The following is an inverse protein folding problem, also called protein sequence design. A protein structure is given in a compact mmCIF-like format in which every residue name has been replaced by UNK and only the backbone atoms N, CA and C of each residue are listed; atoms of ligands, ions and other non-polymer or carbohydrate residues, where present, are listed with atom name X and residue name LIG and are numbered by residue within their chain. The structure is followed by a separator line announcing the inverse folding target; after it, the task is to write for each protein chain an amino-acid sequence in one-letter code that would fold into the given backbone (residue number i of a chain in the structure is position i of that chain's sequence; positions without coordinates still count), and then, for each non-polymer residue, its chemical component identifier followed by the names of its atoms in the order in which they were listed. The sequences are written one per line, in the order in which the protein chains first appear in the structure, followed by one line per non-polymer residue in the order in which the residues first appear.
data_IF_841507327362
#
_entry.id   IF_841507327362
#
_cell.length_a   1.000
_cell.length_b   1.000
_cell.length_c   1.000
_cell.angle_alpha   90.00
_cell.angle_beta   90.00
_cell.angle_gamma   90.00
#
_symmetry.space_group_name_H-M   'P 1'
#
loop_
_entity.id
_entity.type
_entity.pdbx_description
1 polymer ?
#
# COMPACT_ATOMS: atom_id res chain seq x y z
N UNK A 1 4.20 10.25 -1.92
CA UNK A 1 3.39 10.35 -3.10
C UNK A 1 2.23 9.14 -3.02
N UNK A 2 0.96 9.47 -3.86
CA UNK A 2 0.15 8.66 -3.72
C UNK A 2 0.95 7.65 -5.24
N UNK A 3 0.26 6.05 -4.61
CA UNK A 3 0.43 5.19 -5.36
C UNK A 3 0.34 5.53 -7.14
N UNK A 4 1.64 5.74 -8.49
CA UNK A 4 1.38 5.55 -9.68
C UNK A 4 0.55 4.27 -10.33
N UNK A 5 -0.15 3.75 -10.71
CA UNK A 5 -1.08 2.37 -11.44
C UNK A 5 -0.57 2.30 -12.35
N UNK A 6 -0.23 3.43 -13.60
CA UNK A 6 0.05 3.44 -14.97
C UNK A 6 1.27 4.35 -15.26
N UNK A 7 1.83 3.75 -15.90
CA UNK A 7 3.02 4.66 -16.06
C UNK A 7 3.92 4.23 -17.14
N UNK A 8 4.62 5.15 -17.97
CA UNK A 8 5.23 4.65 -19.05
C UNK A 8 6.60 4.18 -18.51
N UNK A 9 7.25 3.16 -19.20
CA UNK A 9 8.59 2.36 -18.49
C UNK A 9 9.50 1.82 -19.93
N UNK A 10 10.47 1.42 -19.60
CA UNK A 10 11.43 1.18 -20.26
C UNK A 10 11.47 -0.84 -19.97
N UNK A 11 11.54 -1.35 -20.91
CA UNK A 11 11.72 -2.46 -20.89
C UNK A 11 13.03 -2.75 -20.73
N UNK A 12 13.64 -3.72 -19.86
CA UNK A 12 15.27 -3.66 -19.60
C UNK A 12 15.46 -5.16 -20.16
N UNK A 13 14.93 -6.23 -20.81
CA UNK A 13 15.12 -7.54 -21.36
C UNK A 13 14.46 -8.19 -21.86
N UNK A 14 14.21 -9.30 -23.07
CA UNK A 14 13.20 -10.07 -22.95
C UNK A 14 14.04 -11.44 -22.75
N UNK A 15 13.28 -12.55 -21.82
CA UNK A 15 13.91 -13.46 -22.39
C UNK A 15 12.68 -14.55 -22.96
N UNK A 16 13.35 -15.68 -23.25
CA UNK A 16 12.13 -16.61 -23.81
C UNK A 16 11.65 -17.50 -22.33
N UNK A 17 10.26 -18.07 -22.85
CA UNK A 17 9.75 -18.98 -21.34
C UNK A 17 10.08 -20.27 -21.98
N UNK A 18 10.36 -21.04 -21.10
CA UNK A 18 10.70 -22.67 -21.41
C UNK A 18 9.48 -23.14 -21.60
N UNK A 19 9.36 -23.92 -22.67
CA UNK A 19 8.35 -24.64 -23.44
C UNK A 19 7.24 -23.51 -23.66
N UNK A 20 7.10 -22.29 -24.18
CA UNK A 20 5.81 -21.63 -24.20
C UNK A 20 6.90 -20.43 -25.92
N UNK A 21 6.26 -20.92 -26.84
CA UNK A 21 6.33 -20.34 -28.50
C UNK A 21 6.12 -19.25 -28.33
N UNK A 22 4.97 -18.79 -28.24
CA UNK A 22 4.09 -17.92 -28.11
C UNK A 22 3.54 -16.31 -27.28
N UNK A 23 4.98 -16.75 -26.05
CA UNK A 23 5.08 -16.15 -24.99
C UNK A 23 6.33 -15.76 -24.59
N UNK A 24 6.83 -14.42 -23.98
CA UNK A 24 8.27 -14.07 -23.52
C UNK A 24 7.94 -13.26 -22.00
N UNK A 25 8.70 -13.44 -21.71
CA UNK A 25 9.28 -12.33 -20.04
C UNK A 25 9.80 -11.16 -20.07
N UNK A 26 9.41 -10.22 -20.20
CA UNK A 26 9.78 -8.59 -20.19
C UNK A 26 9.78 -8.51 -18.51
N UNK A 27 11.04 -7.78 -18.47
CA UNK A 27 11.87 -6.94 -17.35
C UNK A 27 11.51 -5.60 -17.69
N UNK A 28 10.47 -5.41 -16.37
CA UNK A 28 10.00 -3.38 -16.48
C UNK A 28 10.55 -3.30 -15.05
N UNK A 29 11.87 -2.12 -14.73
CA UNK A 29 12.27 -2.35 -13.59
C UNK A 29 12.92 -3.24 -12.88
N UNK A 30 12.20 -3.53 -11.32
CA UNK A 30 12.01 -4.80 -10.89
C UNK A 30 10.89 -5.56 -10.99
N UNK A 31 10.10 -5.88 -12.05
CA UNK A 31 8.67 -6.36 -12.30
C UNK A 31 9.77 -6.96 -13.18
N UNK A 32 8.64 -8.33 -13.33
CA UNK A 32 8.43 -9.41 -14.25
C UNK A 32 7.10 -9.62 -15.22
N UNK A 33 6.96 -9.17 -16.06
CA UNK A 33 5.91 -9.57 -17.07
C UNK A 33 5.51 -10.40 -18.25
N UNK A 34 4.60 -11.14 -18.24
CA UNK A 34 4.85 -11.85 -19.53
C UNK A 34 4.06 -11.35 -20.49
N UNK A 35 4.43 -11.62 -21.95
CA UNK A 35 3.94 -10.86 -22.61
C UNK A 35 3.88 -11.77 -24.36
N UNK A 36 3.02 -11.32 -25.18
CA UNK A 36 3.49 -12.14 -26.34
C UNK A 36 4.98 -12.13 -26.98
N UNK A 37 5.26 -13.11 -27.73
CA UNK A 37 6.52 -12.62 -28.31
C UNK A 37 6.48 -11.95 -29.33
N UNK A 38 7.49 -11.24 -29.80
CA UNK A 38 7.40 -10.29 -30.56
C UNK A 38 6.77 -8.98 -31.07
N UNK A 39 6.41 -9.02 -29.65
CA UNK A 39 5.61 -7.56 -28.99
C UNK A 39 6.73 -6.32 -28.85
N UNK A 40 7.60 -6.83 -28.06
CA UNK A 40 8.51 -5.60 -27.52
C UNK A 40 10.13 -6.55 -27.87
N UNK A 41 11.29 -5.40 -27.64
CA UNK A 41 12.54 -5.62 -27.43
C UNK A 41 13.03 -4.99 -26.61
N UNK A 42 14.43 -5.20 -26.25
CA UNK A 42 15.09 -4.57 -25.16
C UNK A 42 15.16 -3.18 -25.82
N UNK A 43 15.18 -1.86 -24.07
CA UNK A 43 14.86 -0.80 -24.86
C UNK A 43 14.07 -0.01 -25.02
N UNK A 44 12.95 -1.02 -25.27
CA UNK A 44 11.41 -0.62 -25.69
C UNK A 44 11.01 0.52 -24.58
N UNK A 45 9.68 1.01 -25.24
CA UNK A 45 8.82 2.07 -24.13
C UNK A 45 7.46 1.09 -24.04
N UNK A 46 6.82 1.18 -22.83
CA UNK A 46 5.08 0.55 -22.56
C UNK A 46 4.78 1.06 -21.87
N UNK A 47 3.18 0.96 -21.74
CA UNK A 47 2.62 1.24 -20.76
C UNK A 47 2.80 0.77 -19.87
N UNK A 48 2.86 0.17 -18.66
CA UNK A 48 2.70 -0.73 -17.86
C UNK A 48 2.11 -0.03 -16.37
N UNK A 49 1.04 -0.90 -16.17
CA UNK A 49 -0.21 -1.14 -15.51
C UNK A 49 -0.24 -2.07 -14.09
N UNK A 50 0.37 -1.20 -13.26
CA UNK A 50 0.72 -2.55 -11.53
C UNK A 50 -0.50 -3.50 -11.22
N UNK A 51 0.23 -4.16 -10.41
CA UNK A 51 -0.65 -4.79 -10.01
C UNK A 51 -1.83 -3.83 -8.96
N UNK A 52 -3.08 -4.92 -8.91
CA UNK A 52 -3.78 -3.85 -8.03
C UNK A 52 -4.76 -2.54 -9.47
N UNK A 53 -4.40 -2.49 -10.22
CA UNK A 53 -4.98 -1.81 -11.30
C UNK A 53 -6.25 -2.42 -11.61
N UNK A 54 -7.30 -1.90 -11.64
CA UNK A 54 -8.80 -1.82 -12.19
C UNK A 54 -8.97 -1.38 -13.26
N UNK A 55 -8.68 -1.90 -14.67
CA UNK A 55 -9.19 -1.29 -15.63
C UNK A 55 -10.30 -1.36 -16.52
N UNK A 56 -10.64 -0.58 -17.17
CA UNK A 56 -12.05 0.20 -17.25
C UNK A 56 -13.00 -1.16 -18.29
N UNK A 57 -14.12 -1.72 -18.11
CA UNK A 57 -14.60 -2.83 -19.12
C UNK A 57 -14.89 -2.16 -20.31
N UNK A 58 -15.29 -0.83 -19.74
CA UNK A 58 -15.48 0.02 -21.41
C UNK A 58 -14.40 0.12 -22.39
N UNK A 59 -13.52 0.27 -22.04
CA UNK A 59 -12.14 0.43 -22.77
C UNK A 59 -11.62 -0.61 -23.40
N UNK A 60 -12.31 -1.08 -24.95
CA UNK A 60 -11.38 -1.88 -26.25
C UNK A 60 -10.65 -2.48 -25.70
N UNK A 61 -9.16 -1.67 -25.40
CA UNK A 61 -7.50 -2.01 -25.41
C UNK A 61 -7.71 -3.32 -24.33
N UNK A 62 -8.42 -3.43 -23.37
CA UNK A 62 -8.79 -3.98 -22.34
C UNK A 62 -9.40 -5.48 -22.76
N UNK A 63 -10.02 -5.24 -23.61
CA UNK A 63 -11.50 -6.79 -24.02
C UNK A 63 -10.81 -7.58 -23.92
N UNK A 64 -9.53 -8.31 -24.22
CA UNK A 64 -9.28 -9.44 -24.25
C UNK A 64 -8.39 -9.86 -23.15
N UNK A 65 -8.39 -9.20 -21.98
CA UNK A 65 -8.36 -9.63 -20.47
C UNK A 65 -9.75 -9.57 -20.04
N UNK A 66 -10.94 -9.67 -20.48
CA UNK A 66 -11.79 -9.75 -19.85
C UNK A 66 -12.02 -11.04 -19.18
N UNK A 67 -12.77 -11.63 -18.23
CA UNK A 67 -13.38 -12.61 -17.26
C UNK A 67 -14.38 -13.19 -18.69
N UNK A 68 -14.23 -14.38 -19.22
CA UNK A 68 -14.75 -15.16 -20.13
C UNK A 68 -16.31 -15.50 -18.63
N UNK A 69 -16.89 -14.90 -18.11
CA UNK A 69 -18.19 -15.30 -17.32
C UNK A 69 -19.41 -15.66 -18.29
N UNK A 70 -19.62 -16.71 -18.46
CA UNK A 70 -21.45 -16.89 -19.23
C UNK A 70 -21.97 -17.79 -17.91
N UNK A 71 -22.31 -17.11 -17.15
CA UNK A 71 -23.22 -17.83 -16.40
C UNK A 71 -24.40 -17.82 -16.76
N UNK A 72 -25.96 -18.70 -16.68
CA UNK A 72 -27.07 -18.97 -16.67
C UNK A 72 -27.74 -17.47 -16.81
N UNK A 73 -27.87 -16.66 -16.95
CA UNK A 73 -28.72 -15.01 -16.64
C UNK A 73 -27.76 -14.12 -16.82
N UNK A 74 -26.40 -14.16 -17.24
CA UNK A 74 -25.75 -12.96 -17.94
C UNK A 74 -25.38 -12.14 -16.35
N UNK A 75 -24.46 -11.07 -16.55
CA UNK A 75 -24.11 -9.96 -15.88
C UNK A 75 -24.66 -8.99 -16.54
N UNK A 76 -25.21 -7.90 -15.76
CA UNK A 76 -25.85 -6.84 -16.71
C UNK A 76 -25.13 -5.47 -17.19
N UNK A 77 -23.60 -6.03 -16.74
CA UNK A 77 -22.44 -5.22 -17.36
C UNK A 77 -21.31 -6.06 -17.45
N UNK A 78 -20.15 -6.26 -18.19
CA UNK A 78 -19.13 -6.47 -17.81
C UNK A 78 -18.63 -6.17 -16.91
N UNK A 79 -17.51 -6.55 -15.58
CA UNK A 79 -16.85 -6.17 -14.76
C UNK A 79 -15.52 -5.69 -15.50
N UNK A 80 -15.19 -4.44 -14.44
CA UNK A 80 -14.00 -4.39 -14.84
C UNK A 80 -12.60 -4.97 -14.41
N UNK A 81 -11.26 -4.82 -15.16
CA UNK A 81 -10.52 -5.82 -14.94
C UNK A 81 -9.37 -5.42 -13.89
N UNK A 82 -9.52 -6.30 -12.94
CA UNK A 82 -8.02 -6.29 -12.32
C UNK A 82 -6.87 -7.14 -12.66
N UNK A 83 -5.55 -6.30 -12.54
CA UNK A 83 -4.20 -6.58 -13.01
C UNK A 83 -3.68 -7.28 -11.60
N UNK A 84 -3.42 -8.68 -11.69
CA UNK A 84 -3.23 -9.74 -10.21
C UNK A 84 -1.43 -10.19 -10.83
N UNK A 85 -1.34 -10.37 -9.57
CA UNK A 85 0.18 -11.56 -9.28
C UNK A 85 -0.23 -12.93 -10.22
N UNK A 86 -0.04 -13.05 -11.21
CA UNK A 86 -0.24 -14.39 -11.93
C UNK A 86 1.29 -15.13 -11.78
N UNK A 87 0.95 -16.85 -12.09
CA UNK A 87 2.28 -17.80 -12.54
C UNK A 87 1.35 -18.45 -13.95
N UNK A 88 2.11 -18.14 -14.89
CA UNK A 88 1.84 -18.79 -16.52
C UNK A 88 3.08 -19.45 -16.87
N UNK A 89 2.87 -20.54 -17.08
CA UNK A 89 4.18 -21.62 -17.48
C UNK A 89 5.17 -21.62 -16.57
N UNK A 90 4.68 -21.26 -15.32
CA UNK A 90 5.87 -21.31 -14.35
C UNK A 90 6.75 -19.93 -13.64
N UNK A 91 6.07 -19.02 -14.53
CA UNK A 91 6.70 -18.09 -14.39
C UNK A 91 5.89 -16.97 -13.57
N UNK A 92 6.64 -15.96 -12.83
CA UNK A 92 5.99 -14.93 -12.08
C UNK A 92 5.22 -14.20 -13.32
N UNK A 93 4.13 -13.47 -12.82
CA UNK A 93 3.94 -12.17 -14.33
C UNK A 93 3.34 -11.20 -13.01
N UNK A 94 3.95 -10.28 -13.09
CA UNK A 94 3.05 -9.24 -12.38
C UNK A 94 2.96 -7.79 -12.95
N UNK A 95 1.46 -7.44 -12.93
CA UNK A 95 1.32 -6.16 -13.79
C UNK A 95 1.11 -6.55 -15.65
N UNK A 96 0.20 -5.87 -16.03
CA UNK A 96 -0.06 -5.50 -17.50
C UNK A 96 1.11 -4.66 -18.23
N UNK A 97 1.97 -5.25 -19.39
CA UNK A 97 2.68 -4.02 -19.96
C UNK A 97 2.30 -4.37 -21.72
N UNK A 98 1.59 -2.71 -21.97
CA UNK A 98 0.99 -2.53 -23.54
C UNK A 98 1.94 -1.95 -24.63
N UNK A 99 1.77 -1.79 -25.35
CA UNK A 99 2.52 -1.30 -26.49
C UNK A 99 1.99 0.00 -26.12
N UNK A 100 3.41 1.34 -26.35
CA UNK A 100 3.10 2.25 -26.15
C UNK A 100 2.38 2.91 -27.50
N UNK A 101 1.85 2.58 -28.66
CA UNK A 101 1.23 2.86 -29.70
C UNK A 101 -0.43 2.77 -29.45
N UNK A 102 -0.70 1.96 -28.47
CA UNK A 102 -1.83 1.11 -28.44
C UNK A 102 -2.86 2.75 -27.26
N UNK A 103 -1.95 3.68 -27.02
CA UNK A 103 -2.30 4.66 -26.19
C UNK A 103 -1.38 6.26 -26.89
N UNK A 104 -2.20 6.34 -27.95
CA UNK A 104 -1.81 7.58 -28.91
C UNK A 104 -1.82 9.21 -27.58
N UNK A 105 -2.95 8.79 -26.83
CA UNK A 105 -3.06 10.19 -25.40
C UNK A 105 -2.02 10.09 -24.61
N UNK A 106 -1.47 9.14 -24.73
CA UNK A 106 -0.59 8.97 -23.62
C UNK A 106 1.10 9.31 -24.10
N UNK A 107 1.06 8.78 -25.15
CA UNK A 107 2.42 9.31 -26.49
C UNK A 107 2.82 10.51 -26.97
N UNK A 108 1.02 11.16 -26.89
CA UNK A 108 1.52 13.38 -27.13
C UNK A 108 1.63 13.81 -25.63
N UNK A 109 1.40 13.02 -24.36
CA UNK A 109 1.84 13.67 -23.52
C UNK A 109 3.65 13.50 -22.57
N UNK A 110 4.32 12.76 -23.53
CA UNK A 110 6.02 12.25 -23.45
C UNK A 110 6.76 13.44 -23.86
N UNK A 111 6.30 14.29 -25.15
CA UNK A 111 6.79 15.29 -25.76
C UNK A 111 8.00 16.26 -25.43
N UNK A 112 8.96 16.25 -24.95
CA UNK A 112 10.26 16.73 -24.27
C UNK A 112 10.02 15.92 -23.01
N UNK A 113 9.48 15.09 -22.41
CA UNK A 113 10.04 14.48 -21.35
C UNK A 113 11.30 13.61 -20.67
N UNK A 114 12.23 13.45 -20.49
CA UNK A 114 13.50 13.23 -20.19
C UNK A 114 13.31 11.26 -20.01
N UNK A 115 13.63 10.43 -20.35
CA UNK A 115 13.12 8.67 -20.37
C UNK A 115 13.57 8.81 -18.91
N UNK A 116 14.47 9.14 -17.89
CA UNK A 116 14.22 9.08 -16.46
C UNK A 116 13.59 9.59 -15.58
N UNK A 117 12.57 10.49 -16.65
CA UNK A 117 11.37 11.09 -15.32
C UNK A 117 9.54 10.09 -15.57
N UNK A 118 10.02 9.32 -17.11
CA UNK A 118 8.78 8.63 -17.08
C UNK A 118 8.06 8.33 -16.26
N UNK A 119 8.47 7.03 -15.40
CA UNK A 119 8.27 7.43 -14.09
C UNK A 119 7.08 8.12 -13.29
N UNK A 120 7.76 8.92 -13.52
CA UNK A 120 7.19 9.96 -12.55
C UNK A 120 5.84 10.68 -12.64
N UNK A 121 5.19 10.45 -13.81
CA UNK A 121 4.34 10.65 -14.78
C UNK A 121 2.93 9.79 -14.74
N UNK A 122 2.20 9.72 -13.74
CA UNK A 122 1.06 8.92 -13.92
C UNK A 122 -0.06 9.23 -14.71
N UNK A 123 -0.82 8.23 -15.71
CA UNK A 123 -1.98 8.21 -16.73
C UNK A 123 -2.69 7.71 -16.49
N UNK A 124 -3.36 7.23 -14.74
CA UNK A 124 -4.49 6.30 -14.60
C UNK A 124 -5.66 7.18 -14.28
N UNK A 125 -5.86 8.57 -14.32
CA UNK A 125 -7.03 9.47 -14.75
C UNK A 125 -7.31 9.49 -16.52
N UNK A 126 -5.99 9.55 -17.06
CA UNK A 126 -6.24 9.78 -18.03
C UNK A 126 -7.03 8.53 -18.67
N UNK A 127 -6.39 7.38 -18.32
CA UNK A 127 -6.69 5.61 -18.74
C UNK A 127 -8.41 5.71 -18.39
N UNK A 128 -8.71 5.97 -16.61
CA UNK A 128 -9.91 6.41 -16.04
C UNK A 128 -9.63 4.44 -14.94
N UNK A 129 -8.35 4.07 -14.89
CA UNK A 129 -7.95 3.03 -14.30
C UNK A 129 -7.65 3.50 -12.90
N UNK A 130 -8.80 2.85 -12.21
CA UNK A 130 -8.53 2.94 -10.23
C UNK A 130 -7.78 1.88 -9.47
N UNK A 131 -7.16 1.85 -8.56
CA UNK A 131 -6.80 0.98 -7.25
C UNK A 131 -7.77 0.26 -7.15
N UNK A 132 -7.70 -0.88 -7.29
CA UNK A 132 -8.62 -2.07 -6.30
C UNK A 132 -8.23 -1.94 -4.99
N UNK A 133 -9.25 -1.86 -4.18
CA UNK A 133 -8.92 -1.88 -2.79
C UNK A 133 -10.48 -3.25 -2.40
N UNK A 134 -9.07 -4.49 -1.53
CA UNK A 134 -10.21 -5.44 -0.64
C UNK A 134 -11.16 -4.45 -0.23
N UNK A 135 -12.54 -4.74 0.05
CA UNK A 135 -13.67 -4.62 1.10
C UNK A 135 -12.78 -4.59 2.42
N UNK A 136 -13.04 -3.26 3.23
CA UNK A 136 -12.61 -2.89 4.03
C UNK A 136 -13.58 -3.48 5.31
N UNK A 137 -13.29 -3.63 6.79
CA UNK A 137 -13.94 -4.27 7.43
C UNK A 137 -15.57 -3.85 7.39
N UNK A 138 -16.47 -4.92 7.21
CA UNK A 138 -17.48 -4.57 6.72
C UNK A 138 -18.30 -3.92 8.04
N UNK A 139 -18.98 -2.73 7.67
CA UNK A 139 -19.70 -1.82 8.68
C UNK A 139 -20.90 -2.60 8.60
N UNK A 140 -21.73 -3.46 9.28
CA UNK A 140 -22.90 -3.39 9.17
C UNK A 140 -23.88 -2.16 9.72
N UNK A 141 -24.04 -1.57 8.47
CA UNK A 141 -25.19 -0.45 8.54
C UNK A 141 -26.68 -1.02 8.79
N UNK A 142 -27.19 -0.97 9.28
CA UNK A 142 -28.97 -1.07 9.76
C UNK A 142 -29.52 -0.60 8.77
N UNK A 143 -30.33 -1.43 8.10
CA UNK A 143 -31.27 -0.99 6.97
C UNK A 143 -32.10 0.26 7.12
N UNK A 144 -31.81 0.89 8.59
CA UNK A 144 -32.62 2.27 8.72
C UNK A 144 -32.02 3.53 9.16
N UNK A 145 -30.37 3.19 9.52
CA UNK A 145 -29.65 4.71 9.36
C UNK A 145 -29.85 4.82 7.98
N UNK A 146 -30.19 6.39 7.38
CA UNK A 146 -30.38 6.80 6.46
C UNK A 146 -29.30 8.20 6.26
N UNK A 147 -28.29 8.16 7.58
CA UNK A 147 -26.69 9.49 7.54
C UNK A 147 -26.02 9.44 6.20
N UNK A 148 -26.79 10.11 5.24
CA UNK A 148 -26.29 10.49 3.43
C UNK A 148 -25.05 11.34 3.95
N UNK A 149 -24.64 11.40 5.35
CA UNK A 149 -23.17 12.45 6.00
C UNK A 149 -21.87 11.77 5.40
N UNK A 150 -21.26 12.00 4.79
CA UNK A 150 -19.82 11.37 4.15
C UNK A 150 -18.95 11.25 6.05
N UNK A 151 -18.28 10.83 5.66
CA UNK A 151 -16.91 10.99 6.81
C UNK A 151 -16.13 12.06 6.78
N UNK A 152 -15.52 12.29 7.42
CA UNK A 152 -14.58 13.45 7.30
C UNK A 152 -13.21 13.52 6.50
N UNK A 153 -12.80 13.61 6.12
CA UNK A 153 -11.63 13.47 4.90
C UNK A 153 -10.66 13.05 6.23
N UNK A 154 -9.55 12.35 5.34
CA UNK A 154 -8.21 12.12 6.87
C UNK A 154 -7.53 13.14 6.66
N UNK A 155 -6.87 13.42 7.57
CA UNK A 155 -5.92 15.11 7.72
C UNK A 155 -5.13 15.65 7.49
N UNK A 156 -4.73 16.31 6.43
CA UNK A 156 -3.55 16.71 5.41
C UNK A 156 -2.52 17.05 5.45
N UNK A 157 -2.46 16.87 7.05
CA UNK A 157 -1.34 17.49 7.95
C UNK A 157 -0.82 16.34 8.08
N UNK A 158 -1.18 15.12 8.24
CA UNK A 158 -0.61 13.80 8.25
C UNK A 158 -0.31 12.70 7.11
N UNK A 159 0.85 12.38 6.75
CA UNK A 159 1.16 11.94 5.47
C UNK A 159 0.23 10.24 5.91
N UNK A 160 -0.17 9.83 4.49
CA UNK A 160 -0.57 8.67 4.85
C UNK A 160 0.04 7.46 4.84
N UNK A 161 -0.45 5.92 4.94
CA UNK A 161 0.64 5.56 5.72
C UNK A 161 1.42 4.74 4.17
N UNK A 162 1.03 4.89 3.18
CA UNK A 162 1.29 4.34 1.79
C UNK A 162 3.05 4.26 1.89
N UNK A 163 3.39 3.10 1.28
CA UNK A 163 4.67 2.57 0.89
C UNK A 163 5.01 1.75 -0.38
N UNK A 164 6.09 2.26 -1.11
CA UNK A 164 6.37 2.15 -2.19
C UNK A 164 7.36 0.76 -2.67
N UNK A 165 6.51 0.29 -3.64
CA UNK A 165 7.40 -1.01 -3.70
C UNK A 165 8.99 -1.19 -4.40
N UNK A 166 9.52 -2.05 -3.67
CA UNK A 166 11.23 -1.92 -3.54
C UNK A 166 11.23 -2.01 -5.33
N UNK A 167 10.24 -2.85 -6.48
CA UNK A 167 10.01 -3.02 -7.78
C UNK A 167 10.44 -2.19 -8.55
N UNK A 168 9.73 -0.42 -7.80
CA UNK A 168 10.01 0.51 -9.12
C UNK A 168 11.29 1.30 -7.83
N UNK A 169 11.82 0.94 -7.66
CA UNK A 169 13.15 1.66 -6.73
C UNK A 169 14.67 0.56 -7.28
N UNK A 170 14.49 0.47 -8.90
CA UNK A 170 16.04 0.05 -9.60
C UNK A 170 16.92 0.92 -9.01
N UNK A 171 17.02 1.78 -8.75
CA UNK A 171 18.41 2.20 -8.23
C UNK A 171 18.67 2.62 -6.80
N UNK A 172 18.13 1.73 -5.92
CA UNK A 172 17.74 1.59 -4.69
C UNK A 172 19.27 1.09 -3.96
N UNK A 173 20.04 0.16 -4.31
CA UNK A 173 20.85 0.07 -3.81
C UNK A 173 22.33 1.19 -4.16
N UNK A 174 22.20 2.27 -5.67
CA UNK A 174 23.09 2.88 -5.45
C UNK A 174 22.87 4.43 -4.54
N UNK A 175 21.75 4.62 -4.87
CA UNK A 175 21.43 5.82 -3.64
C UNK A 175 21.26 5.50 -1.85
N UNK A 176 20.55 4.40 -1.48
CA UNK A 176 20.98 3.87 -0.38
C UNK A 176 21.29 3.10 0.48
N UNK A 177 22.34 2.11 -0.56
CA UNK A 177 23.10 0.87 -0.43
C UNK A 177 23.65 0.96 1.41
N UNK A 178 24.48 1.94 1.28
CA UNK A 178 25.08 2.76 3.06
C UNK A 178 24.33 2.77 4.12
N UNK A 179 23.37 3.12 3.55
CA UNK A 179 22.29 3.50 4.30
C UNK A 179 22.00 2.28 5.77
N UNK A 180 21.45 2.89 7.02
CA UNK A 180 20.92 2.14 7.76
C UNK A 180 19.30 1.91 7.38
N UNK A 181 18.84 0.96 7.69
CA UNK A 181 17.55 0.37 7.76
C UNK A 181 17.04 0.01 8.78
N UNK A 182 15.89 -0.14 9.44
CA UNK A 182 14.79 -1.09 9.85
C UNK A 182 14.43 -1.66 9.31
N UNK A 183 14.62 -3.03 9.42
CA UNK A 183 13.32 -4.41 8.86
C UNK A 183 12.48 -4.37 10.05
N UNK A 184 11.18 -4.49 9.37
CA UNK A 184 10.01 -4.90 10.14
C UNK A 184 9.33 -5.69 9.27
N UNK A 185 8.08 -6.57 9.87
CA UNK A 185 6.93 -7.02 9.43
C UNK A 185 6.14 -6.50 8.91
N UNK A 186 5.82 -6.14 7.67
CA UNK A 186 4.55 -5.89 7.26
C UNK A 186 3.48 -6.70 7.25
N UNK A 187 2.79 -6.19 8.73
CA UNK A 187 1.05 -7.05 9.14
C UNK A 187 0.02 -6.46 7.94
N UNK A 188 -0.57 -7.68 8.02
CA UNK A 188 -1.61 -7.99 7.03
C UNK A 188 -3.57 -7.41 8.19
N UNK A 189 -3.81 -6.18 8.20
CA UNK A 189 -4.46 -5.47 8.85
C UNK A 189 -5.30 -4.52 8.69
N UNK A 190 -5.76 -3.20 9.15
CA UNK A 190 -6.48 -2.67 8.39
C UNK A 190 -5.80 -0.93 9.34
N UNK A 191 -4.87 0.32 8.33
CA UNK A 191 -3.75 0.76 9.13
C UNK A 191 -4.94 1.84 9.74
N UNK A 192 -4.83 2.27 10.33
CA UNK A 192 -4.99 3.07 11.82
C UNK A 192 -3.70 4.39 12.29
N UNK A 193 -4.76 5.09 12.53
CA UNK A 193 -3.69 6.42 12.79
C UNK A 193 -4.77 6.96 14.37
N UNK A 194 -4.22 7.42 15.19
CA UNK A 194 -4.27 8.10 16.29
C UNK A 194 -3.73 9.01 16.62
N UNK A 195 -4.18 10.20 16.41
CA UNK A 195 -3.82 11.72 16.89
C UNK A 195 -3.88 12.52 18.03
N UNK A 196 -3.20 13.41 18.30
CA UNK A 196 -3.65 14.20 19.42
C UNK A 196 -3.17 15.85 18.07
N UNK A 197 -4.04 16.55 18.37
CA UNK A 197 -3.50 17.82 17.79
C UNK A 197 -3.40 18.99 19.24
N UNK A 198 -2.62 19.52 19.49
CA UNK A 198 -2.83 20.86 20.48
C UNK A 198 -3.63 21.69 20.09
N UNK A 199 -5.00 22.35 20.62
CA UNK A 199 -5.83 22.75 20.69
C UNK A 199 -5.73 24.45 20.30
N UNK A 200 -4.46 24.87 20.94
CA UNK A 200 -3.90 26.17 20.19
C UNK A 200 -2.82 26.18 19.15
N UNK A 201 -2.98 24.87 18.60
CA UNK A 201 -2.34 24.70 16.97
C UNK A 201 -3.12 25.14 16.42
N UNK A 202 -3.24 25.95 14.70
CA UNK A 202 -3.93 27.04 14.09
C UNK A 202 -4.72 25.44 13.20
N UNK A 203 -3.97 24.61 13.23
CA UNK A 203 -4.35 23.81 12.34
C UNK A 203 -6.16 22.87 13.43
N UNK A 204 -6.02 23.30 14.44
CA UNK A 204 -7.51 22.70 15.22
C UNK A 204 -8.36 23.34 14.72
N UNK A 205 -8.55 24.06 13.88
CA UNK A 205 -10.08 24.72 13.30
C UNK A 205 -10.78 23.54 12.09
N UNK A 206 -9.15 23.10 11.43
CA UNK A 206 -9.48 21.99 10.43
C UNK A 206 -10.03 20.79 11.00
N UNK A 207 -9.97 20.42 12.02
CA UNK A 207 -10.59 19.03 12.66
C UNK A 207 -12.19 19.32 12.77
N UNK A 208 -12.97 17.78 12.20
CA UNK A 208 -14.32 17.88 12.78
C UNK A 208 -14.59 18.08 13.94
N UNK A 209 -16.02 18.89 14.31
CA UNK A 209 -16.23 19.60 15.31
C UNK A 209 -16.28 18.62 16.91
N UNK A 210 -16.57 17.02 16.46
CA UNK A 210 -16.70 15.93 17.10
C UNK A 210 -15.33 15.88 18.23
N UNK A 211 -14.14 16.04 17.10
CA UNK A 211 -12.57 15.98 17.81
C UNK A 211 -11.92 17.16 18.50
N UNK A 212 -12.54 18.47 17.74
CA UNK A 212 -12.17 19.74 18.39
C UNK A 212 -11.82 19.62 19.72
N UNK A 213 -12.30 19.24 20.91
CA UNK A 213 -12.67 19.61 22.01
C UNK A 213 -11.59 18.62 23.06
N UNK A 214 -11.47 17.57 22.53
CA UNK A 214 -9.84 16.50 23.12
C UNK A 214 -8.84 16.63 22.36
N UNK A 215 -8.20 17.13 20.94
CA UNK A 215 -7.92 17.21 19.77
C UNK A 215 -7.61 15.91 19.34
N UNK A 216 -8.12 15.19 19.84
CA UNK A 216 -7.54 13.40 19.52
C UNK A 216 -8.58 12.94 18.41
N UNK A 217 -7.98 12.76 17.25
CA UNK A 217 -8.77 12.21 16.50
C UNK A 217 -8.53 10.12 16.22
N UNK A 218 -9.48 9.48 15.66
CA UNK A 218 -8.81 8.23 15.16
C UNK A 218 -9.40 8.25 13.61
N UNK A 219 -8.36 7.99 12.86
CA UNK A 219 -8.54 7.37 11.36
C UNK A 219 -8.49 6.15 10.93
N UNK A 220 -9.19 5.65 10.06
CA UNK A 220 -8.96 4.63 8.71
C UNK A 220 -7.66 5.28 7.87
N UNK A 221 -7.58 4.49 6.76
CA UNK A 221 -6.54 4.74 6.23
C UNK A 221 -6.73 5.63 5.12
N UNK A 222 -8.22 6.04 5.01
CA UNK A 222 -8.50 7.03 4.08
C UNK A 222 -9.86 8.07 4.62
N UNK A 223 -10.09 8.01 5.74
CA UNK A 223 -11.21 8.81 6.53
C UNK A 223 -10.82 9.18 8.14
N UNK A 224 -10.93 10.29 8.61
CA UNK A 224 -11.07 10.38 9.93
C UNK A 224 -12.32 9.61 10.49
N UNK A 225 -12.79 9.12 11.40
CA UNK A 225 -13.64 8.18 12.03
C UNK A 225 -14.37 8.91 13.08
N UNK A 226 -15.68 9.05 12.79
CA UNK A 226 -16.60 9.89 13.73
C UNK A 226 -16.95 8.82 15.01
N UNK A 227 -17.05 8.88 16.38
CA UNK A 227 -17.44 7.84 17.35
C UNK A 227 -19.26 7.47 17.03
N UNK A 228 -19.75 6.67 17.21
CA UNK A 228 -20.76 6.59 17.33
C UNK A 228 -21.27 6.78 15.30
N UNK A 229 -20.76 7.41 14.57
CA UNK A 229 -20.94 7.53 13.10
C UNK A 229 -21.54 6.03 12.67
N UNK A 230 -22.26 5.90 11.45
CA UNK A 230 -22.65 4.69 11.47
C UNK A 230 -21.83 4.05 10.04
N UNK A 231 -20.96 4.73 9.23
CA UNK A 231 -20.14 4.77 8.47
C UNK A 231 -18.76 4.63 9.08
N UNK A 232 -18.58 4.49 10.60
CA UNK A 232 -17.12 4.27 11.71
C UNK A 232 -17.10 3.10 11.56
N UNK A 233 -16.15 2.17 11.34
CA UNK A 233 -16.14 0.69 11.98
C UNK A 233 -15.47 0.91 13.71
N UNK A 234 -16.55 0.10 14.07
CA UNK A 234 -16.38 0.29 15.41
C UNK A 234 -15.19 -0.14 16.10
N UNK A 235 -14.11 -1.09 15.53
CA UNK A 235 -13.17 -1.53 16.25
C UNK A 235 -12.18 -0.41 16.13
N UNK A 236 -12.14 1.05 15.69
CA UNK A 236 -10.86 1.85 15.52
C UNK A 236 -10.88 2.18 16.53
N UNK A 237 -12.42 2.58 17.05
CA UNK A 237 -12.51 3.59 18.21
C UNK A 237 -12.45 2.57 19.67
N UNK A 238 -12.63 1.16 19.59
CA UNK A 238 -12.78 0.23 21.04
C UNK A 238 -10.98 -0.21 20.82
N UNK A 239 -10.34 0.07 19.82
CA UNK A 239 -8.64 -0.22 20.00
C UNK A 239 -8.12 1.27 20.88
N UNK A 240 -8.71 2.11 20.26
CA UNK A 240 -8.15 3.67 20.87
C UNK A 240 -8.59 3.55 22.45
N UNK A 241 -9.59 3.20 22.32
CA UNK A 241 -9.98 3.24 24.01
C UNK A 241 -9.46 2.24 24.67
N UNK A 242 -9.20 0.82 24.20
CA UNK A 242 -8.17 0.29 25.31
C UNK A 242 -7.17 0.70 25.65
N UNK A 243 -6.61 1.34 24.76
CA UNK A 243 -5.04 1.64 24.73
C UNK A 243 -4.78 3.30 25.37
N UNK A 244 -5.87 3.56 26.13
CA UNK A 244 -6.39 4.75 26.75
C UNK A 244 -5.69 5.73 26.00
N UNK A 245 -5.61 6.06 24.23
CA UNK A 245 -5.06 7.04 23.68
C UNK A 245 -5.74 8.55 24.25
N UNK A 246 -7.21 8.80 24.31
CA UNK A 246 -7.29 10.00 24.62
C UNK A 246 -7.52 10.64 25.54
N UNK A 247 -6.52 9.79 26.54
CA UNK A 247 -5.88 10.53 27.70
C UNK A 247 -4.42 10.63 27.86
N UNK A 248 -4.02 9.41 27.03
CA UNK A 248 -2.67 9.33 27.02
C UNK A 248 -1.78 10.31 26.22
N UNK A 249 -2.49 10.89 24.81
CA UNK A 249 -1.44 11.69 24.07
C UNK A 249 -1.94 12.93 24.45
N UNK A 250 -2.58 13.49 25.22
CA UNK A 250 -2.67 14.71 25.44
C UNK A 250 -1.76 15.22 26.47
N UNK A 251 -1.19 14.29 27.58
CA UNK A 251 -0.25 14.00 28.37
C UNK A 251 0.92 14.37 27.32
N UNK A 252 1.41 14.11 26.76
CA UNK A 252 2.47 14.32 26.03
C UNK A 252 2.90 15.85 25.74
N UNK A 253 2.06 16.68 25.37
CA UNK A 253 2.50 18.28 25.41
C UNK A 253 2.47 18.15 23.78
N UNK A 254 2.81 16.93 22.54
CA UNK A 254 3.27 17.75 21.64
C UNK A 254 2.64 17.26 20.51
N UNK A 255 1.96 18.13 19.22
CA UNK A 255 1.28 17.41 18.50
C UNK A 255 1.75 16.48 17.42
N UNK A 256 0.79 14.90 17.60
CA UNK A 256 1.66 13.75 16.85
C UNK A 256 0.65 12.81 16.70
N UNK A 257 0.88 11.77 15.79
CA UNK A 257 0.27 11.18 15.15
C UNK A 257 0.53 9.92 15.08
N UNK A 258 0.54 8.93 15.94
CA UNK A 258 0.65 7.19 15.93
C UNK A 258 0.11 6.76 14.80
N UNK A 259 1.14 5.99 14.12
CA UNK A 259 0.46 5.50 12.72
C UNK A 259 0.99 3.37 13.15
N UNK A 260 0.04 3.40 12.87
CA UNK A 260 0.03 1.27 13.22
C UNK A 260 -0.90 0.78 12.17
N UNK A 261 -0.95 -0.49 12.61
CA UNK A 261 -1.71 -1.60 11.72
C UNK A 261 -2.51 -2.14 12.94
N UNK A 262 -4.19 -1.88 12.42
CA UNK A 262 -5.05 -2.81 13.64
C UNK A 262 -5.45 -4.19 13.00
N UNK A 263 -4.65 -5.20 13.64
CA UNK A 263 -4.94 -6.56 13.46
C UNK A 263 -5.89 -7.06 14.53
N UNK A 264 -7.06 -8.40 14.15
CA UNK A 264 -7.41 -9.14 14.68
C UNK A 264 -8.01 -10.54 13.45
N UNK A 265 -9.14 -11.22 14.81
CA UNK A 265 -9.69 -12.48 14.11
C UNK A 265 -10.76 -11.68 13.17
N UNK A 266 -11.07 -10.86 13.15
CA UNK A 266 -12.25 -10.26 11.99
C UNK A 266 -11.51 -9.32 11.17
N UNK A 267 -10.22 -8.74 10.95
CA UNK A 267 -9.57 -8.02 9.93
C UNK A 267 -8.82 -8.72 8.75
N UNK A 268 -9.17 -8.87 8.12
CA UNK A 268 -8.47 -9.10 6.83
C UNK A 268 -8.51 -10.91 6.40
N UNK A 269 -9.57 -11.16 6.85
CA UNK A 269 -9.47 -12.68 6.81
C UNK A 269 -8.48 -13.25 7.67
N UNK A 270 -8.06 -12.82 8.48
CA UNK A 270 -7.17 -13.68 10.25
C UNK A 270 -6.27 -13.94 9.25
N UNK A 271 -5.52 -13.08 7.87
CA UNK A 271 -4.34 -13.87 7.59
C UNK A 271 -3.28 -14.24 8.22
N UNK A 272 -2.78 -13.97 9.59
CA UNK A 272 -1.93 -13.69 10.67
C UNK A 272 -2.80 -14.68 11.81
N UNK A 273 -3.70 -15.05 11.59
CA UNK A 273 -4.18 -16.61 12.53
C UNK A 273 -4.36 -15.65 14.22
N UNK A 274 -4.59 -14.41 14.59
CA UNK A 274 -5.19 -14.25 16.01
C UNK A 274 -6.42 -14.94 16.21
N UNK A 275 -6.03 -15.09 17.42
CA UNK A 275 -7.73 -15.35 18.45
C UNK A 275 -8.25 -14.45 18.30
N UNK A 276 -9.53 -15.23 18.81
CA UNK A 276 -10.86 -14.82 18.83
C UNK A 276 -10.62 -13.87 19.85
N UNK A 277 -11.16 -12.60 19.73
CA UNK A 277 -11.03 -11.17 20.94
C UNK A 277 -10.80 -9.80 20.26
N UNK A 278 -10.57 -8.98 21.36
CA UNK A 278 -10.27 -7.37 20.65
C UNK A 278 -9.29 -7.18 20.17
N UNK A 279 -8.79 -6.34 18.83
CA UNK A 279 -8.62 -5.77 18.01
C UNK A 279 -7.03 -5.68 19.02
N UNK A 280 -6.00 -6.12 18.47
CA UNK A 280 -4.02 -5.14 18.18
C UNK A 280 -4.24 -4.38 17.55
N UNK A 281 -3.76 -3.13 18.13
CA UNK A 281 -3.08 -2.33 17.37
C UNK A 281 -1.13 -2.35 17.79
N UNK A 282 -0.95 -2.24 16.41
CA UNK A 282 0.61 -2.65 16.31
C UNK A 282 1.65 -1.24 15.60
N UNK A 283 1.98 -0.42 16.55
CA UNK A 283 2.29 0.63 15.74
C UNK A 283 3.45 0.05 15.14
N UNK A 284 3.86 1.36 14.08
CA UNK A 284 5.28 1.10 13.01
C UNK A 284 5.57 2.43 12.75
N UNK A 285 5.00 3.65 12.93
CA UNK A 285 5.62 5.56 12.85
C UNK A 285 4.88 6.01 13.86
N UNK A 286 5.37 7.20 14.59
CA UNK A 286 5.36 8.10 15.08
C UNK A 286 5.15 9.43 13.62
N UNK A 287 4.26 10.52 13.71
CA UNK A 287 4.96 11.34 12.74
C UNK A 287 4.45 12.52 13.81
N UNK A 288 5.52 13.71 13.89
CA UNK A 288 5.57 14.89 14.50
C UNK A 288 5.03 16.05 13.48
N UNK A 289 3.41 16.68 13.73
CA UNK A 289 2.76 17.09 13.55
C UNK A 289 3.17 18.68 13.55
N UNK A 290 3.75 19.14 14.42
CA UNK A 290 4.36 20.20 14.85
C UNK A 290 5.36 20.50 13.89
N UNK A 291 6.47 19.37 13.57
CA UNK A 291 7.73 19.38 12.89
C UNK A 291 7.75 18.53 11.51
N UNK A 292 6.67 18.64 11.02
CA UNK A 292 5.98 17.57 9.95
C UNK A 292 7.38 16.95 9.53
N UNK A 293 7.50 15.87 10.24
CA UNK A 293 8.59 14.52 9.69
C UNK A 293 7.99 13.51 10.83
N UNK A 294 8.14 12.24 10.22
CA UNK A 294 8.06 10.97 10.94
C UNK A 294 9.45 11.04 11.78
N UNK A 295 9.39 10.66 13.29
CA UNK A 295 10.50 10.20 14.17
C UNK A 295 11.26 8.97 13.74
N UNK A 296 12.70 9.21 13.78
CA UNK A 296 13.55 8.07 13.58
C UNK A 296 12.96 7.10 14.26
N UNK A 297 12.95 5.26 13.00
CA UNK A 297 12.38 4.25 13.39
C UNK A 297 12.66 3.78 14.98
N UNK A 298 14.26 4.13 14.72
CA UNK A 298 14.41 3.24 16.79
C UNK A 298 14.21 3.92 17.77
N UNK A 299 14.07 5.20 17.82
CA UNK A 299 12.88 6.00 19.03
C UNK A 299 11.71 5.56 18.82
N UNK A 300 10.92 4.99 17.55
CA UNK A 300 9.58 4.43 17.76
C UNK A 300 9.54 3.23 18.43
N UNK A 301 10.39 2.48 18.31
CA UNK A 301 10.35 1.40 18.48
C UNK A 301 10.74 1.30 20.26
N UNK A 302 12.02 1.86 20.25
CA UNK A 302 12.73 1.51 21.91
C UNK A 302 11.75 2.43 22.62
N UNK A 303 11.85 3.78 22.23
CA UNK A 303 10.89 4.43 23.24
C UNK A 303 9.67 4.93 23.44
N UNK A 304 8.82 4.96 22.08
CA UNK A 304 7.68 5.89 22.16
C UNK A 304 6.97 4.01 22.46
N UNK A 305 6.54 3.29 21.52
CA UNK A 305 5.81 1.76 22.01
C UNK A 305 5.93 1.48 23.37
N UNK A 306 6.92 1.71 24.44
CA UNK A 306 7.24 1.41 25.68
C UNK A 306 6.19 2.73 26.43
N UNK A 307 6.92 3.62 26.30
CA UNK A 307 6.04 4.77 26.72
C UNK A 307 4.37 5.18 26.79
N UNK A 308 4.62 4.19 25.44
CA UNK A 308 2.87 4.26 25.43
C UNK A 308 2.14 3.01 25.81
N UNK A 309 3.05 2.03 26.16
CA UNK A 309 2.25 0.88 26.61
C UNK A 309 1.75 -0.06 25.45
N UNK A 310 2.43 0.43 24.03
CA UNK A 310 1.16 -0.08 22.81
C UNK A 310 2.57 -1.16 22.42
N UNK A 311 1.95 -2.61 21.50
CA UNK A 311 2.36 -3.35 20.82
C UNK A 311 3.49 -2.80 19.68
N UNK A 312 4.70 -3.02 18.97
CA UNK A 312 5.08 -2.47 18.00
C UNK A 312 4.96 -3.54 16.72
N UNK A 313 5.10 -3.63 15.34
CA UNK A 313 5.66 -4.35 14.46
C UNK A 313 6.67 -4.97 14.94
N UNK A 314 6.96 -6.60 14.34
CA UNK A 314 7.77 -7.18 14.87
C UNK A 314 9.42 -6.34 13.82
N UNK A 315 10.22 -6.46 14.49
CA UNK A 315 11.40 -5.53 13.99
C UNK A 315 12.50 -6.59 14.12
N UNK A 316 13.36 -7.13 12.80
CA UNK A 316 13.96 -8.06 12.40
C UNK A 316 15.75 -7.30 12.35
N UNK A 317 15.57 -5.81 12.65
CA UNK A 317 17.14 -5.41 13.06
C UNK A 317 17.02 -4.11 12.22
N UNK A 318 18.38 -3.60 12.29
CA UNK A 318 18.78 -2.14 11.80
C UNK A 318 19.99 -2.69 11.08
N UNK A 319 20.02 -2.53 9.93
CA UNK A 319 21.50 -2.85 8.94
C UNK A 319 21.90 -1.99 7.39
N UNK A 320 22.73 -1.56 7.42
CA UNK A 320 23.32 -0.54 6.18
C UNK A 320 22.48 -1.55 4.82
N UNK A 321 21.43 -1.26 4.11
CA UNK A 321 20.82 -2.09 2.82
C UNK A 321 21.45 -3.07 1.97
N UNK A 322 23.06 -2.88 1.62
CA UNK A 322 23.85 -3.52 0.96
C UNK A 322 24.26 -5.17 2.36
N UNK A 323 23.85 -4.64 2.89
CA UNK A 323 24.34 -6.32 3.88
C UNK A 323 22.98 -6.85 4.10
N UNK A 324 21.81 -6.29 3.77
CA UNK A 324 20.53 -6.92 3.99
C UNK A 324 20.02 -7.45 2.23
N UNK A 325 20.21 -7.07 1.14
CA UNK A 325 20.81 -7.64 -0.02
C UNK A 325 21.43 -7.29 -1.00
N UNK A 326 21.71 -7.54 -1.61
CA UNK A 326 22.60 -6.88 -3.41
C UNK A 326 21.67 -6.83 -4.86
N UNK A 327 20.09 -7.35 -4.68
CA UNK A 327 19.70 -7.07 -5.69
C UNK A 327 18.21 -6.85 -5.37
N UNK A 328 17.06 -6.32 -6.18
CA UNK A 328 15.89 -6.14 -6.18
C UNK A 328 15.00 -7.48 -5.94
N UNK A 329 15.75 -8.65 -6.76
CA UNK A 329 14.91 -10.06 -6.02
C UNK A 329 15.78 -10.71 -5.22
N UNK A 330 16.56 -10.21 -4.70
CA UNK A 330 16.59 -10.88 -3.32
C UNK A 330 15.97 -9.90 -2.11
N UNK A 331 15.56 -9.13 -2.25
CA UNK A 331 14.88 -8.24 -1.33
C UNK A 331 13.40 -8.37 -1.30
N UNK A 332 13.13 -8.95 -2.56
CA UNK A 332 11.46 -9.25 -3.25
C UNK A 332 11.50 -10.93 -2.27
N UNK A 333 12.50 -11.63 -2.91
CA UNK A 333 12.95 -13.40 -1.77
C UNK A 333 12.54 -12.77 -0.38
N UNK A 334 13.71 -12.23 -0.07
CA UNK A 334 13.59 -12.06 2.02
C UNK A 334 11.76 -11.47 2.38
N UNK A 335 11.27 -11.03 1.72
CA UNK A 335 10.05 -10.57 1.98
C UNK A 335 9.09 -11.93 2.57
N UNK A 336 9.44 -13.24 1.64
CA UNK A 336 9.03 -14.70 2.22
C UNK A 336 9.36 -14.91 3.38
N UNK A 337 8.48 -15.35 4.04
CA UNK A 337 8.84 -15.95 5.72
C UNK A 337 7.64 -16.37 6.24
N UNK A 338 7.65 -16.19 8.13
CA UNK A 338 6.98 -16.67 8.47
C UNK A 338 7.04 -14.93 9.33
N UNK A 339 5.21 -14.67 9.41
CA UNK A 339 5.30 -13.54 10.49
C UNK A 339 4.42 -14.02 11.59
N UNK A 340 3.74 -13.07 12.24
CA UNK A 340 3.07 -13.33 13.70
C UNK A 340 2.44 -15.27 13.71
N UNK A 341 2.18 -15.49 14.97
CA UNK A 341 1.35 -16.70 14.93
C UNK A 341 1.84 -18.10 14.37
N UNK A 342 2.85 -17.83 13.95
CA UNK A 342 3.34 -19.17 12.76
C UNK A 342 2.84 -19.19 11.40
N UNK A 343 1.70 -18.25 10.93
CA UNK A 343 1.58 -17.76 10.17
C UNK A 343 2.87 -17.27 8.92
N UNK A 344 2.69 -17.32 7.38
CA UNK A 344 3.36 -16.56 6.42
C UNK A 344 3.13 -14.86 7.07
N UNK A 345 4.21 -14.05 6.39
CA UNK A 345 3.72 -12.84 6.20
C UNK A 345 3.32 -12.24 5.04
N UNK A 346 2.71 -11.42 5.19
CA UNK A 346 2.57 -10.70 3.56
C UNK A 346 3.72 -9.98 3.24
N UNK A 347 4.80 -9.34 3.90
CA UNK A 347 6.06 -9.22 3.67
C UNK A 347 7.16 -7.97 4.50
N UNK A 348 7.94 -7.33 4.25
CA UNK A 348 8.69 -6.63 5.18
C UNK A 348 8.52 -4.85 4.86
N UNK A 349 8.34 -3.94 4.94
CA UNK A 349 8.67 -2.78 5.45
C UNK A 349 10.28 -2.21 5.65
N UNK A 350 11.18 -1.90 5.03
CA UNK A 350 12.02 -0.95 5.07
C UNK A 350 12.13 0.23 5.32
N UNK A 351 12.54 1.06 6.45
CA UNK A 351 12.75 2.60 6.90
C UNK A 351 14.18 2.30 7.11
N UNK A 352 14.41 3.63 6.75
CA UNK A 352 15.91 4.43 7.14
C UNK A 352 15.84 4.63 8.32
N UNK A 353 16.78 4.63 8.82
CA UNK A 353 16.95 4.90 10.19
C UNK A 353 16.43 6.40 10.85
N UNK A 354 16.43 7.24 9.57
CA UNK A 354 16.51 8.84 10.03
C UNK A 354 15.20 9.31 9.80
N UNK A 355 14.48 8.03 9.24
CA UNK A 355 12.96 8.46 9.63
C UNK A 355 12.43 9.16 7.84
N UNK A 356 13.49 9.51 7.10
CA UNK A 356 13.39 9.97 5.66
C UNK A 356 12.69 9.58 4.34
N UNK A 357 12.95 8.06 4.29
CA UNK A 357 12.75 7.20 3.02
C UNK A 357 12.36 5.92 4.12
N UNK A 358 11.82 5.00 3.42
CA UNK A 358 11.18 4.04 3.63
C UNK A 358 10.82 3.23 1.63
N UNK A 359 10.16 1.61 1.92
CA UNK A 359 9.83 1.27 0.85
C UNK A 359 9.67 0.06 1.74
N UNK A 360 8.74 -0.69 0.78
CA UNK A 360 8.66 -2.42 0.73
C UNK A 360 8.45 -3.34 0.37
N UNK A 361 8.72 -4.15 0.41
CA UNK A 361 8.54 -5.91 -0.46
C UNK A 361 7.64 -6.62 0.34
N UNK A 362 6.64 -6.95 -0.59
CA UNK A 362 5.84 -8.56 -0.68
C UNK A 362 6.17 -9.61 -1.06
N UNK A 363 5.64 -10.20 0.07
CA UNK A 363 6.11 -11.72 -1.09
C UNK A 363 5.41 -11.91 -1.69
N UNK A 364 5.37 -12.97 -2.77
CA UNK A 364 4.66 -13.28 -4.28
C UNK A 364 4.28 -14.20 -3.60
N UNK A 365 4.36 -15.35 -2.42
CA UNK A 365 3.28 -16.27 -1.93
C UNK A 365 2.21 -15.85 -1.53
N UNK A 366 2.30 -14.35 -1.13
CA UNK A 366 1.07 -14.01 -0.57
C UNK A 366 0.16 -13.11 -1.56
N UNK A 367 0.99 -12.78 -2.80
CA UNK A 367 0.50 -11.90 -3.60
C UNK A 367 -0.65 -13.53 -4.39
N UNK A 368 0.17 -14.33 -4.82
CA UNK A 368 -0.53 -15.51 -5.71
C UNK A 368 -1.74 -16.13 -4.57
N UNK A 369 -1.63 -15.57 -2.95
CA UNK A 369 -2.81 -16.44 -2.41
C UNK A 369 -3.84 -16.00 -2.11
N UNK A 370 -3.89 -14.57 -2.57
CA UNK A 370 -4.75 -13.53 -2.40
C UNK A 370 -5.16 -12.95 -3.82
N UNK A 371 -4.67 -13.26 -4.71
CA UNK A 371 -5.07 -12.82 -6.09
C UNK A 371 -4.87 -11.14 -6.31
N UNK A 372 -3.45 -10.89 -5.51
CA UNK A 372 -3.35 -9.39 -5.62
C UNK A 372 -2.21 -9.84 -6.88
#
# INVERSE_FOLDING_TARGET
MPRRLVTVRHISSIAPITRADRIATATVDGWTCVVPVNTFQAGDRGVYFEIDSLLPSSDPRFAVFAPKIVSPGGPTSTPDIRVQTLKIRGVLSQGLLMPLSDFPEIASKLDGISPDNLRDIGFEDTLGVKKFEKPTIPVPLPQTLTSDTPLPEFPSFIPRTEQERVQNLPDIFSEHGAEVFEESTKMDGSSMTVFYLNPSNPLSETLPVETRPNGVGVCSRNRTLIENHPRSPRLFYAAARALNFHETLPKIGRSIALQGELCGSSIQSNFEGFTKGEPSFFLFSVYDIDEQRYLPPREVYEAWAPRLGVKHVPVHGYRPLNEVASTLAELVARAEGKGINGRKREGIVFKREDGQFSFKAISNSYLLTHGE
#
